data_IF_004842681186
#
_entry.id   IF_004842681186
#
_cell.length_a   1.000
_cell.length_b   1.000
_cell.length_c   1.000
_cell.angle_alpha   90.00
_cell.angle_beta   90.00
_cell.angle_gamma   90.00
#
_symmetry.space_group_name_H-M   'P 1'
#
loop_
_entity.id
_entity.type
_entity.pdbx_description
1 polymer ?
#
# COMPACT_ATOMS: atom_id res chain seq x y z
N UNK A 1 -5.35 57.65 15.72
CA UNK A 1 -4.47 56.95 16.49
C UNK A 1 -4.98 55.50 16.51
N UNK A 2 -6.01 55.42 17.08
CA UNK A 2 -6.85 54.07 17.41
C UNK A 2 -7.18 52.97 16.20
N UNK A 3 -7.59 53.93 14.61
CA UNK A 3 -7.55 53.24 13.57
C UNK A 3 -6.38 52.29 13.42
N UNK A 4 -5.58 52.78 13.52
CA UNK A 4 -4.58 52.06 12.88
C UNK A 4 -3.57 51.32 13.71
N UNK A 5 -3.70 51.10 14.87
CA UNK A 5 -3.66 50.11 16.07
C UNK A 5 -4.65 49.14 15.27
N UNK A 6 -6.02 48.83 15.00
CA UNK A 6 -6.98 48.61 14.73
C UNK A 6 -6.77 47.61 13.17
N UNK A 7 -5.96 48.46 12.55
CA UNK A 7 -5.72 47.96 11.28
C UNK A 7 -4.34 47.06 11.31
N UNK A 8 -3.40 46.96 12.36
CA UNK A 8 -2.11 46.28 12.61
C UNK A 8 -3.05 45.32 13.07
N UNK A 9 -3.51 44.90 14.05
CA UNK A 9 -4.18 43.96 14.85
C UNK A 9 -4.89 43.17 13.73
N UNK A 10 -6.08 43.51 12.66
CA UNK A 10 -6.62 42.76 11.84
C UNK A 10 -5.57 42.22 10.38
N UNK A 11 -4.42 42.70 10.20
CA UNK A 11 -3.38 42.53 9.44
C UNK A 11 -2.39 40.88 10.26
N UNK A 12 -2.18 41.32 11.52
CA UNK A 12 -1.84 40.21 12.26
C UNK A 12 -2.50 39.07 12.92
N UNK A 13 -3.99 39.31 12.71
CA UNK A 13 -4.74 38.18 13.07
C UNK A 13 -5.01 37.43 11.65
N UNK A 14 -4.55 37.90 10.24
CA UNK A 14 -4.61 37.55 9.37
C UNK A 14 -3.70 36.47 9.10
N UNK A 15 -2.44 37.14 9.32
CA UNK A 15 -1.28 36.59 9.10
C UNK A 15 -1.44 35.09 9.71
N UNK A 16 -1.85 35.43 11.12
CA UNK A 16 -1.82 33.86 12.00
C UNK A 16 -2.46 32.63 11.40
N UNK A 17 -3.84 33.42 11.22
CA UNK A 17 -4.61 32.27 10.50
C UNK A 17 -4.07 31.81 9.44
N UNK A 18 -3.42 32.75 8.44
CA UNK A 18 -2.67 31.71 7.31
C UNK A 18 -1.80 31.09 7.54
N UNK A 19 -0.59 31.36 8.45
CA UNK A 19 0.12 30.43 9.01
C UNK A 19 -0.48 28.88 9.38
N UNK A 20 -1.25 29.16 9.94
CA UNK A 20 -2.51 27.67 10.76
C UNK A 20 -2.99 27.13 9.47
N UNK A 21 -3.31 27.81 8.79
CA UNK A 21 -3.82 27.20 7.38
C UNK A 21 -2.78 26.39 6.10
N UNK A 22 -1.37 26.85 6.33
CA UNK A 22 -0.53 26.55 5.71
C UNK A 22 0.08 25.26 6.78
N UNK A 23 -0.17 25.15 8.08
CA UNK A 23 0.40 24.07 8.95
C UNK A 23 -0.77 22.86 8.80
N UNK A 24 -2.08 23.54 8.40
CA UNK A 24 -3.08 22.07 8.10
C UNK A 24 -3.15 22.09 6.99
N UNK A 25 -2.96 22.38 6.30
CA UNK A 25 -2.91 22.01 4.53
C UNK A 25 -1.15 20.93 4.64
N UNK A 26 -0.33 21.28 5.22
CA UNK A 26 1.13 20.75 5.41
C UNK A 26 0.85 19.05 5.95
N UNK A 27 0.24 19.21 7.31
CA UNK A 27 -0.09 18.19 7.53
C UNK A 27 -0.95 17.44 7.17
N UNK A 28 -2.06 17.59 6.39
CA UNK A 28 -3.48 16.98 5.71
C UNK A 28 -2.36 16.31 4.34
N UNK A 29 -1.74 17.52 3.38
CA UNK A 29 -0.65 16.37 2.38
C UNK A 29 0.40 15.28 3.07
N UNK A 30 1.17 15.23 4.32
CA UNK A 30 1.50 14.81 4.64
C UNK A 30 0.96 13.21 5.54
N UNK A 31 0.34 13.69 6.18
CA UNK A 31 -0.59 12.49 6.41
C UNK A 31 -1.26 11.46 4.96
N UNK A 32 -2.29 12.12 4.00
CA UNK A 32 -2.85 11.45 2.96
C UNK A 32 -1.68 10.89 2.11
N UNK A 33 -0.33 11.40 1.90
CA UNK A 33 -0.49 11.05 0.66
C UNK A 33 1.28 10.19 0.79
N UNK A 34 1.51 10.58 2.06
CA UNK A 34 2.54 9.60 2.39
C UNK A 34 2.22 7.65 2.92
N UNK A 35 3.14 6.41 2.74
CA UNK A 35 3.20 5.25 2.88
C UNK A 35 3.19 5.09 4.16
N UNK A 36 2.26 4.29 4.75
CA UNK A 36 2.89 4.08 6.54
C UNK A 36 2.77 2.80 6.34
N UNK A 37 1.82 1.90 5.58
CA UNK A 37 1.70 0.73 5.91
C UNK A 37 1.83 0.03 4.30
N UNK A 38 2.06 -1.45 4.09
CA UNK A 38 1.31 -2.16 3.53
C UNK A 38 0.50 -2.97 3.42
N UNK A 39 -0.59 -3.21 2.72
CA UNK A 39 -1.96 -4.27 3.14
C UNK A 39 -1.43 -5.06 1.77
N UNK A 40 -1.37 -6.26 2.08
CA UNK A 40 -1.33 -7.54 0.92
C UNK A 40 -3.15 -8.22 0.53
N UNK A 41 -3.52 -8.50 -0.08
CA UNK A 41 -4.77 -8.84 -0.14
C UNK A 41 -4.88 -10.36 -1.50
N UNK A 42 -5.05 -11.10 -1.05
CA UNK A 42 -5.07 -12.32 -1.69
C UNK A 42 -6.44 -12.88 -2.07
N UNK A 43 -6.94 -12.62 -3.63
CA UNK A 43 -7.90 -13.17 -4.02
C UNK A 43 -8.10 -14.37 -5.07
N UNK A 44 -8.53 -15.52 -4.56
CA UNK A 44 -8.81 -16.88 -5.40
C UNK A 44 -9.44 -16.32 -6.56
N UNK A 45 -8.92 -16.63 -7.70
CA UNK A 45 -9.74 -15.96 -9.01
C UNK A 45 -10.25 -17.32 -9.40
N UNK A 46 -9.77 -18.27 -9.58
CA UNK A 46 -10.55 -19.58 -9.80
C UNK A 46 -9.66 -20.71 -9.21
N UNK A 47 -9.89 -21.98 -9.34
CA UNK A 47 -8.74 -23.05 -8.36
C UNK A 47 -7.86 -23.25 -8.37
N UNK A 48 -7.23 -22.78 -9.59
CA UNK A 48 -5.51 -22.56 -9.80
C UNK A 48 -5.10 -21.10 -9.75
N UNK A 49 -5.99 -20.18 -10.16
CA UNK A 49 -5.48 -18.77 -10.16
C UNK A 49 -5.59 -18.10 -9.19
N UNK A 50 -4.63 -16.90 -9.04
CA UNK A 50 -4.66 -15.99 -7.56
C UNK A 50 -4.07 -15.04 -8.06
N UNK A 51 -4.29 -14.10 -7.09
CA UNK A 51 -4.12 -12.64 -7.66
C UNK A 51 -3.42 -11.96 -6.13
N UNK A 52 -2.59 -11.70 -6.02
CA UNK A 52 -2.13 -11.19 -4.80
C UNK A 52 -1.87 -9.61 -5.28
N UNK A 53 -2.42 -8.56 -4.07
CA UNK A 53 -2.41 -7.20 -4.77
C UNK A 53 -1.95 -6.91 -3.16
N UNK A 54 -0.85 -6.09 -3.66
CA UNK A 54 -0.08 -5.26 -2.36
C UNK A 54 -0.33 -3.79 -2.72
N UNK A 55 -0.74 -3.51 -1.88
CA UNK A 55 -1.60 -2.13 -1.98
C UNK A 55 -0.91 -1.44 -0.30
N UNK A 56 -0.63 0.40 -1.09
CA UNK A 56 0.37 0.72 -0.01
C UNK A 56 -0.48 1.90 0.39
N UNK A 57 -1.06 2.19 2.07
CA UNK A 57 -1.65 2.60 2.54
C UNK A 57 -0.95 3.99 3.80
N UNK A 58 -1.42 5.10 3.36
CA UNK A 58 -1.96 6.00 4.09
C UNK A 58 -2.00 6.02 5.80
N UNK A 59 -1.75 7.21 6.27
CA UNK A 59 -2.29 6.89 7.77
C UNK A 59 -3.56 6.75 8.32
N UNK A 60 -4.39 7.24 7.63
CA UNK A 60 -5.56 6.75 7.09
C UNK A 60 -6.21 5.05 7.01
N UNK A 61 -5.37 4.21 6.82
CA UNK A 61 -6.08 3.05 6.53
C UNK A 61 -6.49 3.12 4.92
N UNK A 62 -6.09 4.59 4.12
CA UNK A 62 -6.43 4.12 2.51
C UNK A 62 -5.58 4.33 2.00
N UNK A 63 -5.64 3.65 0.69
CA UNK A 63 -4.37 3.73 -0.57
C UNK A 63 -4.20 4.75 -0.70
N UNK A 64 -2.57 4.90 -0.50
CA UNK A 64 -2.20 6.24 -0.75
C UNK A 64 -2.03 6.64 -2.06
N UNK A 65 -2.40 7.84 -2.35
CA UNK A 65 -3.09 8.23 -3.80
C UNK A 65 -1.19 8.01 -4.51
N UNK A 66 -1.06 8.65 -5.68
CA UNK A 66 -0.10 8.51 -6.71
C UNK A 66 1.63 8.11 -6.04
N UNK A 67 1.25 6.85 -5.00
CA UNK A 67 2.56 6.35 -4.72
C UNK A 67 2.46 5.12 -5.09
N UNK A 68 4.05 4.57 -6.23
CA UNK A 68 4.28 3.70 -6.41
C UNK A 68 5.13 2.83 -5.30
N UNK A 69 4.66 1.50 -5.31
CA UNK A 69 5.37 0.88 -4.15
C UNK A 69 6.57 0.05 -4.78
N UNK A 70 7.85 -0.12 -4.36
CA UNK A 70 8.49 -1.16 -5.46
C UNK A 70 8.77 -2.14 -4.20
N UNK A 71 8.63 -3.52 -4.73
CA UNK A 71 8.58 -4.90 -4.00
C UNK A 71 9.29 -6.04 -4.66
N UNK A 72 9.78 -7.07 -3.90
CA UNK A 72 10.13 -7.94 -4.77
C UNK A 72 9.66 -9.33 -4.15
N UNK A 73 9.46 -10.24 -4.71
CA UNK A 73 8.61 -11.56 -4.16
C UNK A 73 9.69 -12.83 -4.45
N UNK A 74 9.46 -13.50 -3.71
CA UNK A 74 10.60 -15.23 -3.34
C UNK A 74 9.49 -16.09 -2.83
N UNK A 75 9.11 -17.31 -4.01
CA UNK A 75 8.91 -18.87 -3.38
C UNK A 75 9.72 -19.27 -2.47
N UNK A 76 8.59 -19.64 -1.30
CA UNK A 76 9.68 -20.40 -0.49
C UNK A 76 9.71 -21.64 0.22
N UNK A 77 8.71 -22.42 -0.65
CA UNK A 77 7.92 -23.55 -0.31
C UNK A 77 6.86 -23.56 -1.34
N UNK A 78 7.01 -24.90 -2.39
CA UNK A 78 5.75 -25.04 -3.45
C UNK A 78 5.97 -24.39 -4.32
N UNK A 79 7.27 -24.53 -4.74
CA UNK A 79 7.88 -24.32 -6.19
C UNK A 79 7.05 -25.22 -7.86
N UNK A 80 6.90 -26.41 -6.84
CA UNK A 80 6.98 -27.25 -7.91
C UNK A 80 5.17 -27.51 -7.89
N UNK A 81 4.51 -26.30 -7.26
CA UNK A 81 3.18 -26.70 -7.71
C UNK A 81 2.71 -24.84 -8.18
N UNK A 82 3.59 -24.29 -8.68
CA UNK A 82 3.50 -23.05 -9.26
C UNK A 82 4.47 -23.19 -10.74
N UNK A 83 2.73 -22.76 -11.77
CA UNK A 83 2.93 -22.91 -13.27
C UNK A 83 3.62 -21.84 -13.87
N UNK A 84 3.13 -20.90 -13.61
CA UNK A 84 3.65 -19.48 -13.58
C UNK A 84 3.65 -18.39 -12.58
N UNK A 85 4.04 -17.24 -12.47
CA UNK A 85 4.02 -16.41 -11.99
C UNK A 85 3.75 -15.09 -13.22
N UNK A 86 3.25 -14.25 -12.96
CA UNK A 86 3.22 -12.87 -13.91
C UNK A 86 2.82 -11.29 -13.15
N UNK A 87 3.87 -10.33 -12.92
CA UNK A 87 3.87 -9.59 -12.26
C UNK A 87 3.30 -8.48 -13.23
N UNK A 88 2.14 -8.32 -12.99
CA UNK A 88 1.31 -7.09 -13.85
C UNK A 88 1.49 -5.64 -13.86
N UNK A 89 2.77 -5.52 -12.87
CA UNK A 89 3.06 -3.98 -11.95
C UNK A 89 1.91 -3.52 -11.26
N UNK A 90 2.36 -1.95 -10.33
CA UNK A 90 1.28 -1.53 -9.87
C UNK A 90 1.11 -2.16 -8.53
N UNK A 91 2.17 -3.35 -7.94
CA UNK A 91 1.34 -4.43 -6.86
C UNK A 91 0.75 -5.86 -7.48
N UNK A 92 0.57 -5.52 -8.47
CA UNK A 92 -0.13 -7.04 -9.10
C UNK A 92 0.79 -8.20 -9.39
N UNK A 93 0.24 -9.35 -8.81
CA UNK A 93 0.85 -10.48 -8.60
C UNK A 93 -0.03 -11.74 -8.97
N UNK A 94 0.23 -12.10 -10.45
CA UNK A 94 -0.98 -13.17 -10.67
C UNK A 94 -0.05 -14.49 -10.61
N UNK A 95 -0.76 -15.27 -10.00
CA UNK A 95 -0.15 -17.00 -9.66
C UNK A 95 -0.94 -17.54 -9.90
N UNK A 96 -0.35 -18.65 -11.20
CA UNK A 96 -1.14 -19.82 -11.78
C UNK A 96 -0.65 -20.71 -11.04
N UNK A 97 -1.15 -21.58 -10.73
CA UNK A 97 -0.97 -23.31 -10.16
C UNK A 97 -0.97 -24.32 -10.47
N UNK A 98 -0.03 -25.07 -10.91
CA UNK A 98 -0.74 -26.43 -11.83
C UNK A 98 -1.62 -27.53 -10.39
N UNK A 99 -1.65 -29.10 -10.97
CA UNK A 99 -2.73 -29.54 -10.56
C UNK A 99 -1.99 -30.28 -9.10
N UNK A 100 -1.16 -29.98 -9.15
CA UNK A 100 -0.16 -30.89 -8.14
C UNK A 100 -0.18 -30.04 -6.60
N UNK A 101 -1.07 -31.04 -5.83
CA UNK A 101 -1.42 -30.81 -4.53
C UNK A 101 -0.66 -30.37 -3.62
N UNK A 102 -0.36 -29.03 -3.15
CA UNK A 102 0.63 -28.68 -1.88
C UNK A 102 0.20 -27.18 -1.13
N UNK A 103 1.51 -26.30 -0.99
CA UNK A 103 0.75 -25.15 -0.49
C UNK A 103 2.11 -24.90 -0.79
N UNK A 104 1.60 -23.33 -1.73
CA UNK A 104 2.76 -22.37 -2.01
C UNK A 104 2.72 -21.18 -1.02
N UNK A 105 4.13 -21.19 -0.53
CA UNK A 105 4.48 -19.77 0.52
C UNK A 105 5.21 -18.78 -0.22
N UNK A 106 4.62 -17.43 -0.66
CA UNK A 106 5.19 -16.51 -1.46
C UNK A 106 5.64 -15.53 -0.14
N UNK A 107 7.20 -15.36 -0.47
CA UNK A 107 7.74 -13.91 0.31
C UNK A 107 7.09 -12.82 -0.37
N UNK A 108 7.17 -11.99 0.37
CA UNK A 108 6.82 -10.51 -0.69
C UNK A 108 7.70 -9.48 0.69
N UNK A 109 8.46 -8.82 -0.35
CA UNK A 109 9.34 -7.90 0.51
C UNK A 109 8.94 -6.69 -0.04
N UNK A 110 9.07 -4.94 0.86
CA UNK A 110 8.58 -3.93 0.07
C UNK A 110 9.90 -2.97 0.60
N UNK A 111 9.98 -1.72 -0.73
CA UNK A 111 10.81 -0.94 0.25
C UNK A 111 10.63 -0.24 1.27
N UNK A 112 9.08 -0.12 1.69
CA UNK A 112 8.55 0.56 2.96
C UNK A 112 7.99 0.30 4.20
N UNK A 113 8.46 -1.08 3.81
CA UNK A 113 8.00 -2.04 5.38
C UNK A 113 9.74 -3.03 5.79
N UNK A 114 10.11 -2.45 6.86
CA UNK A 114 11.44 -3.92 6.85
C UNK A 114 11.16 -5.53 7.42
N UNK A 115 9.67 -5.62 7.11
CA UNK A 115 8.87 -6.83 7.51
C UNK A 115 8.34 -7.37 5.98
N UNK A 116 8.69 -8.34 5.74
CA UNK A 116 8.61 -9.47 4.58
C UNK A 116 6.78 -9.97 5.53
N UNK A 117 5.65 -10.33 4.39
CA UNK A 117 4.57 -10.68 4.14
C UNK A 117 4.51 -12.12 3.61
N UNK A 118 4.13 -13.48 4.10
CA UNK A 118 3.94 -14.67 3.51
C UNK A 118 2.87 -14.89 3.31
N UNK A 119 2.67 -15.60 2.11
CA UNK A 119 1.19 -15.95 1.75
C UNK A 119 1.03 -17.23 1.65
N UNK A 120 0.18 -17.75 2.07
CA UNK A 120 -0.17 -19.57 1.69
C UNK A 120 -1.04 -19.45 1.32
N UNK A 121 -1.01 -20.10 -0.19
CA UNK A 121 -2.01 -20.78 -0.99
C UNK A 121 -2.27 -22.09 -1.12
N UNK A 122 -3.41 -22.76 -0.33
CA UNK A 122 -3.80 -24.06 -0.67
C UNK A 122 -3.97 -23.80 -2.61
N UNK A 123 -3.03 -25.45 -2.88
CA UNK A 123 -3.23 -25.92 -3.90
C UNK A 123 -4.10 -26.98 -3.88
N UNK A 124 -5.25 -27.00 -3.55
CA UNK A 124 -6.67 -27.94 -3.65
C UNK A 124 -6.52 -28.34 -4.75
N UNK A 125 -6.64 -30.04 -5.25
CA UNK A 125 -6.90 -30.99 -5.83
C UNK A 125 -8.63 -30.60 -5.69
N UNK A 126 -9.40 -29.83 -6.47
CA UNK A 126 -10.86 -30.26 -6.75
C UNK A 126 -10.70 -31.46 -7.21
N UNK A 127 -11.61 -32.51 -6.60
CA UNK A 127 -12.15 -33.86 -7.19
C UNK A 127 -12.90 -33.50 -8.34
#
# INVERSE_FOLDING_TARGET
>A
MEQLSKKNRNIILSIIFFIILLIILFLSWFYIFNVYEVIIIETQVSSLNYTVEIIPVNSLGIQAPFRNLQYSYKVEEGSESVEKIIDSGNGIINIYLNANPGKVKLRIETNKTQNFSLIEIPSNKTE
#
